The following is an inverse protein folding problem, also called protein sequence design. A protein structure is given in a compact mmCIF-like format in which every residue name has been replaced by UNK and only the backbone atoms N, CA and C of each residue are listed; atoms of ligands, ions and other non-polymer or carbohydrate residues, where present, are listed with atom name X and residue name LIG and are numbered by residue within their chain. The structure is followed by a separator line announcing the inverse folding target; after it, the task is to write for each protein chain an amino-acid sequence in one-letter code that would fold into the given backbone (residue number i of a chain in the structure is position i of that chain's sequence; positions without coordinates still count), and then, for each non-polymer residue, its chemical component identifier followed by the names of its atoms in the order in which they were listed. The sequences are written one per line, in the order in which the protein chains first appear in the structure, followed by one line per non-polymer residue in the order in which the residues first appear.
data_IF_044342237229
#
_entry.id   IF_044342237229
#
_cell.length_a   1.000
_cell.length_b   1.000
_cell.length_c   1.000
_cell.angle_alpha   90.00
_cell.angle_beta   90.00
_cell.angle_gamma   90.00
#
_symmetry.space_group_name_H-M   'P 1'
#
loop_
_entity.id
_entity.type
_entity.pdbx_description
1 polymer ?
#
# COMPACT_ATOMS: atom_id res chain seq x y z
N UNK A 1 -53.40 -29.91 15.15
CA UNK A 1 -53.19 -28.22 15.16
C UNK A 1 -51.84 -28.45 14.79
N UNK A 2 -51.34 -28.09 13.90
CA UNK A 2 -49.79 -28.37 13.31
C UNK A 2 -49.19 -26.92 13.41
N UNK A 3 -48.36 -26.98 14.03
CA UNK A 3 -47.50 -25.52 14.06
C UNK A 3 -45.76 -26.22 13.54
N UNK A 4 -46.10 -25.05 12.31
CA UNK A 4 -45.16 -24.90 11.21
C UNK A 4 -44.23 -23.93 11.94
N UNK A 5 -43.13 -24.42 12.21
CA UNK A 5 -42.08 -23.31 12.43
C UNK A 5 -41.48 -22.75 11.49
N UNK A 6 -41.52 -21.40 11.04
CA UNK A 6 -40.69 -20.77 10.09
C UNK A 6 -39.31 -20.73 10.37
N UNK A 7 -38.78 -21.42 9.36
CA UNK A 7 -37.15 -21.54 9.68
C UNK A 7 -36.80 -19.90 8.66
N UNK A 8 -36.49 -19.24 9.75
CA UNK A 8 -35.71 -18.02 9.42
C UNK A 8 -34.30 -18.09 8.75
N UNK A 9 -34.74 -17.91 7.43
CA UNK A 9 -33.98 -17.16 6.19
C UNK A 9 -32.48 -17.14 6.88
N UNK A 10 -31.56 -17.40 6.93
CA UNK A 10 -30.26 -16.90 7.48
C UNK A 10 -29.27 -15.94 6.30
N UNK A 11 -29.95 -14.72 6.34
CA UNK A 11 -29.13 -14.22 5.07
C UNK A 11 -27.52 -14.56 5.05
N UNK A 12 -27.37 -14.43 3.62
CA UNK A 12 -26.06 -14.87 3.25
C UNK A 12 -24.63 -13.72 4.29
N UNK A 13 -24.05 -13.70 5.30
CA UNK A 13 -23.23 -12.88 5.35
C UNK A 13 -22.44 -12.95 4.55
N UNK A 14 -22.08 -11.19 4.24
CA UNK A 14 -21.61 -10.68 3.13
C UNK A 14 -20.23 -10.79 3.59
N UNK A 15 -19.23 -11.39 2.74
CA UNK A 15 -18.06 -11.91 2.92
C UNK A 15 -17.52 -10.34 3.08
N UNK A 16 -16.32 -9.96 4.38
CA UNK A 16 -15.78 -8.50 4.60
C UNK A 16 -15.03 -8.52 3.38
N UNK A 17 -14.60 -8.02 2.21
CA UNK A 17 -14.02 -7.30 1.59
C UNK A 17 -12.76 -7.44 2.06
N UNK A 18 -11.53 -7.72 1.50
CA UNK A 18 -10.28 -7.34 2.08
C UNK A 18 -9.28 -5.74 2.07
N UNK A 19 -9.21 -5.55 2.76
CA UNK A 19 -8.35 -4.03 3.05
C UNK A 19 -7.05 -3.93 2.74
N UNK A 20 -6.50 -3.13 1.31
CA UNK A 20 -5.73 -3.11 0.56
C UNK A 20 -4.87 -1.55 1.29
N UNK A 21 -4.06 -1.22 2.14
CA UNK A 21 -3.26 -0.03 2.56
C UNK A 21 -2.62 0.01 1.14
N UNK A 22 -2.94 1.34 0.19
CA UNK A 22 -1.78 2.10 -0.66
C UNK A 22 -0.93 3.07 0.21
N UNK A 23 -0.03 2.76 0.39
CA UNK A 23 0.61 3.99 1.12
C UNK A 23 1.79 5.25 -0.14
N UNK A 24 1.91 5.98 -0.56
CA UNK A 24 2.64 6.58 -1.11
C UNK A 24 3.34 7.76 -1.10
N UNK A 25 4.71 7.79 -1.35
CA UNK A 25 5.93 8.87 -0.87
C UNK A 25 6.25 9.52 -1.75
N UNK A 26 6.53 10.48 -1.18
CA UNK A 26 6.91 12.11 -2.20
C UNK A 26 7.92 11.84 -3.49
N UNK A 27 7.44 10.98 -4.28
CA UNK A 27 8.22 11.08 -5.75
C UNK A 27 6.94 11.53 -7.39
N UNK A 28 7.70 12.12 -8.16
CA UNK A 28 6.80 12.15 -9.36
C UNK A 28 5.75 10.82 -9.51
N UNK A 29 6.28 9.94 -9.70
CA UNK A 29 5.16 8.63 -9.39
C UNK A 29 4.17 8.52 -8.75
N UNK A 30 4.47 9.35 -7.81
CA UNK A 30 2.96 9.29 -6.60
C UNK A 30 1.87 9.59 -7.75
N UNK A 31 1.75 10.26 -8.83
CA UNK A 31 0.57 11.09 -9.32
C UNK A 31 -0.24 10.29 -10.13
N UNK A 32 0.59 9.05 -10.67
CA UNK A 32 0.01 7.91 -10.81
C UNK A 32 -0.78 6.55 -10.34
N UNK A 33 -0.89 6.66 -8.93
CA UNK A 33 -1.36 6.17 -7.87
C UNK A 33 -2.54 5.51 -7.94
N UNK A 34 -3.76 6.50 -8.84
CA UNK A 34 -4.62 6.23 -8.70
C UNK A 34 -5.33 4.86 -9.83
N UNK A 35 -4.03 4.94 -10.54
CA UNK A 35 -3.94 3.59 -11.65
C UNK A 35 -4.00 2.35 -10.96
N UNK A 36 -3.07 2.39 -9.84
CA UNK A 36 -2.83 1.32 -8.64
C UNK A 36 -4.03 1.09 -8.41
N UNK A 37 -5.13 1.99 -7.53
CA UNK A 37 -6.06 1.99 -7.34
C UNK A 37 -6.60 1.37 -7.89
N UNK A 38 -7.04 1.83 -8.63
CA UNK A 38 -8.27 1.07 -9.95
C UNK A 38 -8.17 -0.24 -9.96
N UNK A 39 -6.32 -0.54 -10.23
CA UNK A 39 -5.97 -1.63 -10.37
C UNK A 39 -6.87 -3.24 -9.70
N UNK A 40 -6.24 -2.48 -7.94
CA UNK A 40 -6.46 -3.11 -6.83
C UNK A 40 -8.09 -3.42 -6.76
N UNK A 41 -8.78 -2.60 -6.88
CA UNK A 41 -10.20 -2.27 -6.82
C UNK A 41 -10.61 -3.37 -8.01
N UNK A 42 -9.93 -2.93 -8.93
CA UNK A 42 -10.64 -4.42 -10.11
C UNK A 42 -10.44 -5.95 -9.34
N UNK A 43 -9.25 -5.82 -8.70
CA UNK A 43 -8.66 -7.34 -8.27
C UNK A 43 -9.70 -7.59 -6.45
N UNK A 44 -11.05 -6.74 -6.57
CA UNK A 44 -11.98 -6.84 -5.27
C UNK A 44 -11.33 -6.57 -4.26
N UNK A 45 -10.37 -5.78 -3.84
CA UNK A 45 -9.69 -4.94 -2.69
C UNK A 45 -10.52 -3.91 -2.47
N UNK A 46 -11.46 -3.38 -1.10
CA UNK A 46 -11.20 -2.44 -0.46
C UNK A 46 -10.14 -1.53 -0.22
N UNK A 47 -10.08 -0.15 -1.12
CA UNK A 47 -8.56 0.27 -0.98
C UNK A 47 -8.20 1.50 -0.21
N UNK A 48 -7.66 1.60 0.54
CA UNK A 48 -7.40 2.47 2.01
C UNK A 48 -6.02 3.69 1.45
N UNK A 49 -6.25 4.82 1.43
CA UNK A 49 -4.58 5.75 0.65
C UNK A 49 -4.20 6.23 1.97
N UNK A 50 -2.69 6.27 2.26
CA UNK A 50 -2.13 6.95 2.78
C UNK A 50 -0.70 7.95 2.54
N UNK A 51 -0.33 8.92 3.28
CA UNK A 51 0.65 9.34 2.19
C UNK A 51 1.59 9.62 3.39
N UNK A 52 3.24 9.85 3.26
CA UNK A 52 3.87 10.71 3.42
C UNK A 52 3.59 12.10 3.33
N UNK A 53 4.05 12.82 4.03
CA UNK A 53 3.70 14.56 4.36
C UNK A 53 4.38 14.81 3.21
N UNK A 54 5.61 14.35 2.64
CA UNK A 54 5.80 14.83 0.94
C UNK A 54 4.93 14.24 -0.22
N UNK A 55 4.49 13.08 0.13
CA UNK A 55 3.92 11.97 -1.44
C UNK A 55 2.59 12.99 -1.20
N UNK A 56 1.83 13.48 -0.52
CA UNK A 56 0.57 14.28 -0.25
C UNK A 56 0.55 15.51 -1.81
N UNK A 57 2.29 16.42 -1.74
CA UNK A 57 2.03 17.33 -2.73
C UNK A 57 2.39 16.77 -4.14
N UNK A 58 1.92 15.40 -4.36
CA UNK A 58 2.20 14.93 -5.78
C UNK A 58 0.87 14.28 -5.93
N UNK A 59 -0.14 14.30 -5.17
CA UNK A 59 -1.57 13.58 -5.62
C UNK A 59 -2.81 14.33 -5.29
N UNK A 60 -4.23 13.87 -6.13
CA UNK A 60 -4.88 14.56 -5.92
C UNK A 60 -5.59 13.61 -4.91
N UNK A 61 -5.77 14.46 -3.50
CA UNK A 61 -6.45 13.50 -2.53
C UNK A 61 -7.56 13.56 -2.21
N UNK A 62 -8.68 14.14 -2.86
CA UNK A 62 -10.13 14.65 -3.12
C UNK A 62 -10.53 13.71 -4.47
N UNK A 63 -9.49 13.61 -5.58
CA UNK A 63 -9.97 12.56 -6.54
C UNK A 63 -9.81 11.15 -5.72
N UNK A 64 -8.76 10.47 -5.22
CA UNK A 64 -8.30 9.66 -4.45
C UNK A 64 -9.54 9.18 -3.48
N UNK A 65 -10.06 9.89 -2.91
CA UNK A 65 -11.04 10.16 -1.61
C UNK A 65 -12.23 9.56 -2.53
N UNK A 66 -12.49 10.35 -3.62
CA UNK A 66 -13.44 9.60 -3.95
C UNK A 66 -13.75 8.72 -5.23
N UNK A 67 -12.61 8.55 -5.46
CA UNK A 67 -12.20 6.60 -5.93
C UNK A 67 -12.37 5.53 -5.15
N UNK A 68 -11.79 5.36 -4.10
CA UNK A 68 -11.68 4.64 -2.62
C UNK A 68 -13.08 4.66 -1.80
N UNK A 69 -13.83 5.46 -2.10
CA UNK A 69 -14.65 5.64 -0.58
C UNK A 69 -14.50 6.48 0.71
N UNK A 70 -12.92 6.32 0.72
CA UNK A 70 -12.53 6.58 1.71
C UNK A 70 -11.90 7.80 1.97
N UNK A 71 -11.12 8.33 3.41
CA UNK A 71 -10.63 9.80 3.20
C UNK A 71 -9.19 9.51 3.13
N UNK A 72 -8.05 10.09 2.25
CA UNK A 72 -6.64 9.69 2.38
C UNK A 72 -6.45 10.50 3.16
N UNK A 73 -5.18 9.36 4.13
CA UNK A 73 -4.90 10.03 5.51
C UNK A 73 -3.48 10.13 5.08
N UNK A 74 -2.52 11.34 5.92
CA UNK A 74 -1.07 11.65 5.54
C UNK A 74 -0.92 11.82 7.20
N UNK A 75 -1.45 12.57 7.54
CA UNK A 75 -0.74 12.17 9.78
C UNK A 75 -1.70 11.73 10.77
N UNK A 76 -1.04 11.27 11.60
CA UNK A 76 -1.70 10.66 12.81
C UNK A 76 -2.95 11.15 13.40
N UNK A 77 -4.00 10.77 13.79
CA UNK A 77 -5.25 11.27 13.95
C UNK A 77 -4.54 12.00 15.82
N UNK A 78 -5.96 12.81 16.11
CA UNK A 78 -5.55 13.72 17.22
C UNK A 78 -5.96 12.05 18.23
N UNK A 79 -5.24 12.14 19.44
CA UNK A 79 -5.98 11.88 20.51
C UNK A 79 -7.49 11.78 20.88
N UNK A 80 -8.20 10.77 20.94
CA UNK A 80 -9.73 10.62 21.08
C UNK A 80 -10.39 10.28 19.57
N UNK A 81 -9.47 10.71 18.41
CA UNK A 81 -10.79 10.74 17.20
C UNK A 81 -10.90 8.90 17.16
N UNK A 82 -12.03 8.93 16.37
CA UNK A 82 -12.16 7.60 15.88
C UNK A 82 -11.11 7.12 14.47
N UNK A 83 -10.75 5.94 14.61
CA UNK A 83 -9.96 5.41 13.20
C UNK A 83 -11.03 5.89 12.22
N UNK A 84 -10.56 6.59 11.15
CA UNK A 84 -11.00 6.96 9.50
C UNK A 84 -10.79 5.78 8.93
N UNK A 85 -10.10 4.49 9.29
CA UNK A 85 -9.84 3.74 8.15
C UNK A 85 -9.98 2.18 8.29
N UNK A 86 -10.64 1.31 8.14
CA UNK A 86 -10.80 -0.43 8.67
C UNK A 86 -9.51 -0.60 8.98
N UNK A 87 -9.09 -1.86 9.64
CA UNK A 87 -7.65 -2.44 9.63
C UNK A 87 -7.17 -3.13 8.32
N UNK A 88 -5.70 -3.00 7.65
CA UNK A 88 -5.73 -3.76 6.61
C UNK A 88 -5.01 -4.86 6.57
N UNK A 89 -5.20 -5.62 5.51
CA UNK A 89 -4.96 -6.84 5.58
C UNK A 89 -3.92 -7.42 4.59
N UNK A 90 -3.64 -6.44 3.78
CA UNK A 90 -2.08 -6.41 3.31
C UNK A 90 -1.72 -4.34 3.06
N UNK A 91 -0.76 -4.42 2.63
CA UNK A 91 -0.16 -2.43 2.10
C UNK A 91 0.94 -3.32 1.46
N UNK A 92 0.89 -1.90 0.81
CA UNK A 92 1.70 -2.08 -0.55
C UNK A 92 2.17 -0.20 -0.55
N UNK A 93 3.66 0.12 -0.42
CA UNK A 93 4.41 1.23 -0.42
C UNK A 93 4.72 1.48 -2.03
N UNK A 94 4.14 2.38 -3.19
CA UNK A 94 4.03 2.19 -4.30
C UNK A 94 3.72 4.04 -4.47
N UNK A 95 4.61 4.78 -4.72
CA UNK A 95 6.00 4.18 -4.76
C UNK A 95 6.53 4.73 -3.12
N UNK A 96 7.95 3.72 -3.21
CA UNK A 96 8.49 4.00 -1.90
C UNK A 96 10.16 4.87 -1.95
N UNK A 97 10.46 5.67 -1.24
CA UNK A 97 11.12 6.93 -1.29
C UNK A 97 12.58 5.85 -0.98
N UNK A 98 14.31 6.52 -1.17
CA UNK A 98 14.96 5.71 -0.36
C UNK A 98 14.76 6.03 1.08
N UNK A 99 14.54 7.19 1.79
CA UNK A 99 13.99 7.78 3.05
C UNK A 99 13.41 6.83 3.62
N UNK A 100 11.73 6.32 2.69
CA UNK A 100 10.99 5.77 3.84
C UNK A 100 11.59 4.34 3.91
N UNK A 101 12.09 3.88 3.21
CA UNK A 101 12.86 2.25 2.77
C UNK A 101 13.89 2.27 4.07
N UNK A 102 14.78 3.19 3.60
CA UNK A 102 16.08 3.14 5.31
C UNK A 102 15.27 3.74 7.05
N UNK A 103 14.50 4.48 6.52
CA UNK A 103 13.80 4.40 8.17
C UNK A 103 12.59 3.79 8.42
N UNK A 104 12.31 2.40 7.82
CA UNK A 104 11.52 1.60 7.68
C UNK A 104 12.36 0.36 8.20
N UNK A 105 13.78 0.42 8.05
CA UNK A 105 14.18 -0.89 8.07
C UNK A 105 15.01 -0.63 9.07
N UNK A 106 14.99 0.78 9.81
CA UNK A 106 16.09 1.02 11.19
C UNK A 106 14.60 0.93 12.54
N UNK A 107 13.58 0.90 12.10
CA UNK A 107 12.73 0.97 12.26
C UNK A 107 11.86 2.30 13.13
N UNK A 108 12.64 3.49 12.53
CA UNK A 108 12.11 4.58 12.57
C UNK A 108 10.02 5.31 11.94
N UNK A 109 9.60 5.49 13.02
CA UNK A 109 7.77 5.77 12.76
C UNK A 109 7.40 6.98 13.11
N UNK A 110 8.35 8.11 12.69
CA UNK A 110 8.27 9.81 12.31
C UNK A 110 7.15 10.44 11.56
N UNK A 111 6.42 9.18 10.72
CA UNK A 111 4.96 9.65 10.42
C UNK A 111 4.28 8.62 10.26
N UNK A 112 3.11 8.59 9.99
CA UNK A 112 1.36 7.79 9.90
C UNK A 112 2.21 6.45 8.75
N UNK A 113 2.62 6.95 8.07
CA UNK A 113 3.06 6.02 7.01
C UNK A 113 3.83 5.03 7.77
N UNK A 114 5.10 5.31 8.43
CA UNK A 114 6.24 4.67 8.82
C UNK A 114 5.71 4.16 9.80
N UNK A 115 4.57 4.29 10.93
CA UNK A 115 4.24 4.01 12.26
C UNK A 115 3.50 2.50 11.09
N UNK A 116 2.55 2.73 10.25
CA UNK A 116 1.65 1.92 10.02
C UNK A 116 3.01 0.34 9.48
N UNK A 117 3.82 1.06 8.69
CA UNK A 117 4.48 0.00 8.12
C UNK A 117 5.16 -0.97 8.90
N UNK A 118 5.97 -0.24 10.34
CA UNK A 118 6.39 -0.83 11.85
C UNK A 118 5.64 -1.49 12.13
N UNK A 119 3.91 -1.41 12.38
CA UNK A 119 3.43 -1.62 12.98
C UNK A 119 3.20 -3.40 12.16
N UNK A 120 2.51 -2.92 10.85
CA UNK A 120 1.77 -4.24 10.13
C UNK A 120 3.05 -5.23 10.04
N UNK A 121 4.87 -4.59 10.16
CA UNK A 121 5.58 -6.03 10.01
C UNK A 121 5.33 -6.92 11.40
N UNK A 122 5.50 -6.33 12.15
CA UNK A 122 5.34 -6.86 13.79
C UNK A 122 3.93 -7.72 13.99
N UNK A 123 2.91 -7.05 13.06
CA UNK A 123 1.78 -7.67 13.43
C UNK A 123 1.86 -8.84 12.27
N UNK A 124 2.76 -9.40 11.10
CA UNK A 124 2.90 -10.34 9.90
C UNK A 124 2.05 -9.97 8.89
N UNK A 125 1.84 -8.54 8.98
CA UNK A 125 0.45 -8.14 7.62
C UNK A 125 1.62 -8.45 6.63
N UNK A 126 0.74 -8.92 5.39
CA UNK A 126 1.98 -8.85 3.85
C UNK A 126 1.79 -7.56 3.38
N UNK A 127 3.00 -7.36 3.49
CA UNK A 127 3.97 -6.15 2.66
C UNK A 127 4.68 -6.26 1.58
N UNK A 128 4.07 -5.08 0.25
CA UNK A 128 5.48 -4.76 -0.56
C UNK A 128 5.73 -3.48 -0.69
N UNK A 129 6.99 -3.97 -1.12
CA UNK A 129 7.77 -2.13 -1.58
C UNK A 129 8.20 -2.37 -2.78
N UNK A 130 8.06 -1.25 -3.14
CA UNK A 130 8.05 -0.66 -4.79
C UNK A 130 9.01 0.58 -4.61
N UNK A 131 10.15 0.62 -4.45
CA UNK A 131 11.05 1.60 -4.52
C UNK A 131 11.27 2.68 -6.44
N UNK A 132 11.08 3.90 -6.00
CA UNK A 132 11.15 4.32 -7.29
C UNK A 132 12.16 5.64 -7.16
N UNK A 133 13.42 5.25 -7.66
CA UNK A 133 14.40 6.32 -6.86
C UNK A 133 15.95 6.40 -8.25
N UNK A 134 16.74 7.11 -8.62
CA UNK A 134 17.83 7.61 -9.39
C UNK A 134 18.49 6.29 -9.09
N UNK A 135 19.71 6.10 -9.96
CA UNK A 135 20.81 5.31 -9.83
C UNK A 135 22.01 5.68 -8.77
N UNK A 136 22.12 7.29 -8.72
CA UNK A 136 23.02 7.89 -7.58
C UNK A 136 22.46 6.72 -5.89
N UNK A 137 21.19 7.75 -5.75
CA UNK A 137 20.47 7.29 -4.32
C UNK A 137 20.44 5.68 -4.01
N UNK A 138 20.13 4.88 -5.23
CA UNK A 138 20.47 3.60 -4.99
C UNK A 138 21.73 2.90 -5.01
N UNK A 139 22.68 3.38 -5.04
CA UNK A 139 24.27 3.02 -5.33
C UNK A 139 24.92 3.25 -2.99
N UNK A 140 23.85 3.89 -2.66
CA UNK A 140 24.06 4.47 -1.03
C UNK A 140 23.98 3.14 -0.33
N UNK A 141 24.80 2.74 0.33
CA UNK A 141 25.16 1.34 1.06
C UNK A 141 23.95 1.42 1.71
N UNK A 142 23.49 2.08 2.61
CA UNK A 142 22.10 1.96 3.55
C UNK A 142 20.74 1.62 3.01
N UNK A 143 20.98 2.47 1.79
CA UNK A 143 19.61 1.80 1.36
C UNK A 143 19.30 0.66 0.41
N UNK A 144 20.88 -0.34 -0.08
CA UNK A 144 20.89 -1.75 -0.59
C UNK A 144 20.71 -2.70 0.89
N UNK A 145 21.70 -1.91 1.96
CA UNK A 145 21.38 -2.33 3.28
C UNK A 145 19.71 -3.13 3.43
N UNK A 146 19.03 -2.05 3.74
CA UNK A 146 17.89 -1.52 3.69
C UNK A 146 16.89 -2.73 3.04
N UNK A 147 16.92 -2.61 1.53
CA UNK A 147 16.15 -3.92 1.44
C UNK A 147 16.49 -4.70 1.26
N UNK A 148 17.95 -5.52 1.59
CA UNK A 148 18.35 -6.84 1.81
C UNK A 148 17.80 -7.20 2.99
N UNK A 149 17.59 -6.32 4.45
CA UNK A 149 16.70 -6.40 5.46
C UNK A 149 15.39 -6.51 5.67
N UNK A 150 14.74 -5.79 4.90
CA UNK A 150 12.74 -5.85 4.56
C UNK A 150 13.09 -6.99 3.77
N UNK A 151 13.80 -7.46 2.87
CA UNK A 151 13.30 -8.88 2.41
C UNK A 151 13.74 -10.04 3.19
N UNK A 152 14.68 -9.91 4.09
CA UNK A 152 15.11 -11.13 5.00
C UNK A 152 13.79 -11.27 5.94
N UNK A 153 13.05 -10.27 6.07
CA UNK A 153 11.66 -9.76 6.92
C UNK A 153 10.24 -10.43 6.49
N UNK A 154 10.71 -10.62 5.41
CA UNK A 154 9.41 -10.99 4.23
C UNK A 154 8.88 -9.96 3.50
N UNK A 155 9.32 -9.12 3.55
CA UNK A 155 8.65 -7.91 2.61
C UNK A 155 8.82 -8.35 1.34
N UNK A 156 7.82 -8.41 0.56
CA UNK A 156 8.29 -8.54 -1.29
C UNK A 156 8.45 -7.08 -1.59
N UNK A 157 9.83 -6.81 -2.00
CA UNK A 157 10.82 -6.27 -2.55
C UNK A 157 10.72 -6.11 -4.23
N UNK A 158 9.71 -5.09 -4.99
CA UNK A 158 9.80 -4.84 -6.16
C UNK A 158 10.85 -3.72 -6.41
N UNK A 159 11.96 -4.38 -6.98
CA UNK A 159 13.44 -3.23 -7.26
C UNK A 159 13.77 -4.07 -8.30
N UNK A 160 14.00 -2.65 -9.33
CA UNK A 160 16.06 -3.24 -10.46
C UNK A 160 15.18 -3.40 -11.55
N UNK A 161 15.59 -4.04 -12.42
CA UNK A 161 15.56 -3.80 -14.39
C UNK A 161 14.56 -4.61 -14.43
N UNK A 162 14.09 -5.48 -13.74
CA UNK A 162 13.00 -6.95 -14.00
C UNK A 162 11.53 -5.80 -13.66
N UNK A 163 11.37 -4.49 -12.79
CA UNK A 163 10.14 -4.07 -12.29
C UNK A 163 10.26 -2.61 -12.87
N UNK A 164 11.22 -1.81 -12.80
CA UNK A 164 11.49 -0.23 -13.10
C UNK A 164 13.21 0.20 -13.36
N UNK A 165 13.83 0.24 -14.33
CA UNK A 165 15.16 0.83 -14.57
C UNK A 165 15.63 2.17 -13.77
N UNK A 166 16.59 1.56 -13.17
CA UNK A 166 17.01 3.19 -12.54
C UNK A 166 17.22 3.96 -13.55
N UNK A 167 16.92 5.23 -13.32
CA UNK A 167 16.95 6.47 -13.79
C UNK A 167 18.09 7.29 -13.16
N UNK A 168 18.79 8.03 -14.64
CA UNK A 168 19.61 9.28 -13.92
C UNK A 168 18.67 10.00 -12.89
N UNK A 169 20.02 11.18 -12.13
CA UNK A 169 19.29 12.01 -11.50
C UNK A 169 18.51 12.88 -12.34
N UNK A 170 17.28 13.70 -12.19
CA UNK A 170 16.70 14.46 -12.02
C UNK A 170 15.47 13.80 -13.16
N UNK A 171 15.84 12.67 -13.60
CA UNK A 171 15.16 12.20 -14.73
C UNK A 171 13.72 11.59 -14.79
N UNK A 172 13.30 11.58 -13.34
CA UNK A 172 12.31 10.64 -12.89
C UNK A 172 10.85 10.86 -13.36
N UNK A 173 10.81 11.95 -13.70
CA UNK A 173 9.43 12.09 -14.54
C UNK A 173 9.17 11.71 -15.61
N UNK A 174 10.37 11.42 -16.62
CA UNK A 174 10.29 10.60 -18.04
C UNK A 174 9.81 9.23 -18.03
N UNK A 175 9.93 8.62 -17.02
CA UNK A 175 9.33 7.23 -16.89
C UNK A 175 8.48 6.60 -16.51
N UNK A 176 7.14 8.10 -15.85
CA UNK A 176 5.80 8.01 -15.43
C UNK A 176 4.92 6.77 -16.32
N UNK A 177 5.05 6.90 -17.73
CA UNK A 177 4.37 6.77 -18.54
C UNK A 177 4.59 5.13 -19.12
N UNK A 178 5.64 4.75 -18.84
CA UNK A 178 5.92 3.05 -18.84
C UNK A 178 6.25 2.38 -17.48
N UNK A 179 5.11 2.79 -16.34
CA UNK A 179 5.86 2.09 -15.10
C UNK A 179 4.76 1.14 -14.99
N UNK A 180 4.95 -0.23 -14.56
CA UNK A 180 4.38 -1.39 -15.06
C UNK A 180 3.03 -1.36 -13.80
N UNK A 181 1.89 -0.61 -13.69
CA UNK A 181 1.54 -0.74 -12.74
C UNK A 181 0.73 -2.32 -12.23
N UNK A 182 0.45 -2.92 -13.63
CA UNK A 182 -0.38 -4.16 -13.99
C UNK A 182 1.03 -5.38 -12.92
N UNK A 183 1.89 -5.62 -13.19
CA UNK A 183 3.12 -6.35 -12.45
C UNK A 183 2.85 -6.00 -11.26
N UNK A 184 3.02 -4.46 -10.78
CA UNK A 184 2.92 -4.17 -8.85
C UNK A 184 1.90 -4.89 -8.54
N UNK A 185 -0.03 -4.63 -9.22
CA UNK A 185 -0.34 -5.36 -8.88
C UNK A 185 -0.26 -6.74 -8.46
N UNK A 186 -0.25 -7.83 -9.66
CA UNK A 186 -0.01 -8.86 -9.46
C UNK A 186 1.21 -9.44 -8.35
N UNK A 187 1.98 -8.40 -7.80
CA UNK A 187 2.56 -8.61 -6.75
C UNK A 187 2.41 -9.13 -5.09
N UNK A 188 0.77 -8.58 -5.26
CA UNK A 188 -0.21 -8.33 -4.16
C UNK A 188 -0.31 -10.11 -3.71
N UNK A 189 -0.57 -10.66 -2.00
CA UNK A 189 -1.43 -11.64 -1.76
C UNK A 189 -2.83 -11.43 -2.92
N UNK A 190 -3.44 -12.63 -3.27
CA UNK A 190 -4.66 -12.45 -4.28
C UNK A 190 -5.68 -11.97 -3.00
N UNK A 191 -6.59 -11.36 -2.63
CA UNK A 191 -7.70 -11.08 -1.62
C UNK A 191 -8.02 -12.99 -1.49
N UNK A 192 -8.11 -12.86 -0.32
CA UNK A 192 -8.59 -14.48 -0.16
C UNK A 192 -10.01 -15.08 -0.60
N UNK A 193 -10.32 -15.69 -1.43
CA UNK A 193 -11.47 -16.13 -1.45
C UNK A 193 -11.82 -16.18 -0.21
N UNK A 194 -13.12 -15.72 0.15
CA UNK A 194 -14.35 -16.01 1.07
C UNK A 194 -14.17 -17.47 1.47
N UNK A 195 -13.83 -17.76 2.42
CA UNK A 195 -13.35 -19.26 2.27
C UNK A 195 -14.98 -19.91 2.90
N UNK A 196 -15.78 -20.13 2.00
CA UNK A 196 -16.79 -20.80 2.56
C UNK A 196 -16.32 -22.06 3.36
N UNK A 197 -16.99 -21.64 4.89
CA UNK A 197 -16.99 -22.31 6.13
C UNK A 197 -18.54 -23.06 5.67
N UNK A 198 -18.39 -24.71 5.64
CA UNK A 198 -19.34 -25.32 5.53
C UNK A 198 -19.93 -25.97 6.72
#
# INVERSE_FOLDING_TARGET
MSLEARVAGSQPVRARREVLYVLACGSPLARGVGRLVELAQQDGWQVCVVTTPDGAKFIDRPALARQTGNPVRTHYKNPGDVDALPPADAMIVCPATVNTITKWAVGIADTLALGLLVEAQGLGVPLVAVPYTNVAMAAHPAFRAALGQLTDWGVTVLFGDHVVPLHPPGSGERHLHTFPWEAVVAALPGPSAATSAA
#
